data_IF_049864577908
#
_entry.id   IF_049864577908
#
_cell.length_a   1.000
_cell.length_b   1.000
_cell.length_c   1.000
_cell.angle_alpha   90.00
_cell.angle_beta   90.00
_cell.angle_gamma   90.00
#
_symmetry.space_group_name_H-M   'P 1'
#
loop_
_entity.id
_entity.type
_entity.pdbx_description
1 polymer ?
#
# COMPACT_ATOMS: atom_id res chain seq x y z
N UNK A 1 -13.02 11.01 9.06
CA UNK A 1 -12.15 11.81 8.52
C UNK A 1 -11.61 11.85 10.61
N UNK A 2 -10.49 12.15 10.29
CA UNK A 2 -9.71 11.86 11.79
C UNK A 2 -9.97 13.29 12.74
N UNK A 3 -10.14 14.56 12.05
CA UNK A 3 -10.41 15.60 12.53
C UNK A 3 -11.71 16.12 12.08
N UNK A 4 -12.60 17.08 12.61
CA UNK A 4 -13.37 17.67 12.21
C UNK A 4 -13.08 19.45 11.72
N UNK A 5 -12.91 19.83 10.83
CA UNK A 5 -11.95 20.94 10.50
C UNK A 5 -12.87 22.32 10.87
N UNK A 6 -14.13 22.36 10.57
CA UNK A 6 -14.72 23.52 10.78
C UNK A 6 -15.09 23.97 12.63
N UNK A 7 -14.81 22.46 13.47
CA UNK A 7 -15.14 22.59 14.69
C UNK A 7 -13.41 22.94 15.24
N UNK A 8 -12.79 22.22 14.53
CA UNK A 8 -11.08 22.57 15.16
C UNK A 8 -11.02 24.34 15.06
N UNK A 9 -11.05 25.05 13.91
CA UNK A 9 -11.27 26.27 13.81
C UNK A 9 -11.99 26.77 14.58
N UNK A 10 -13.09 26.66 14.57
CA UNK A 10 -14.11 27.40 15.98
C UNK A 10 -13.44 27.24 17.72
N UNK A 11 -12.82 26.56 18.08
CA UNK A 11 -12.39 26.07 19.46
C UNK A 11 -11.12 26.93 19.17
N UNK A 12 -10.27 26.72 17.92
CA UNK A 12 -8.85 27.50 18.07
C UNK A 12 -9.30 29.34 18.31
N UNK A 13 -10.39 30.11 17.49
CA UNK A 13 -10.78 31.35 17.18
C UNK A 13 -11.46 31.93 18.44
N UNK A 14 -11.92 30.74 19.35
CA UNK A 14 -12.65 31.07 20.67
C UNK A 14 -11.34 30.71 21.83
N UNK A 15 -10.10 30.42 22.00
CA UNK A 15 -9.33 30.19 22.47
C UNK A 15 -9.33 29.18 24.06
N UNK A 16 -10.70 28.40 23.64
CA UNK A 16 -10.87 27.18 23.63
C UNK A 16 -9.27 25.72 23.89
N UNK A 17 -8.92 25.87 22.42
CA UNK A 17 -7.75 25.33 22.36
C UNK A 17 -6.53 26.71 22.05
N UNK A 18 -5.16 26.43 22.48
CA UNK A 18 -4.56 27.35 22.72
C UNK A 18 -3.67 27.04 21.05
N UNK A 19 -3.57 26.21 20.16
CA UNK A 19 -3.41 25.90 19.30
C UNK A 19 -2.88 25.03 18.52
N UNK A 20 -2.80 25.02 17.07
CA UNK A 20 -2.85 23.59 16.41
C UNK A 20 -1.68 23.70 15.41
N UNK A 21 -1.32 22.08 14.96
CA UNK A 21 -0.16 22.09 14.04
C UNK A 21 -0.84 20.30 12.97
N UNK A 22 -1.51 21.47 11.78
CA UNK A 22 -1.88 20.58 10.66
C UNK A 22 -1.60 19.85 9.15
N UNK A 23 -1.05 18.79 9.35
CA UNK A 23 -0.11 18.67 7.37
C UNK A 23 -1.19 18.04 6.81
N UNK A 24 -2.33 17.11 7.04
CA UNK A 24 -3.13 16.57 6.37
C UNK A 24 -4.50 17.22 6.34
N UNK A 25 -5.34 17.35 5.00
CA UNK A 25 -6.16 18.07 4.81
C UNK A 25 -7.77 17.12 4.25
N UNK A 26 -8.91 17.72 4.45
CA UNK A 26 -9.86 16.31 3.66
C UNK A 26 -9.35 16.72 2.11
N UNK A 27 -9.14 18.26 1.52
CA UNK A 27 -8.95 18.17 0.36
C UNK A 27 -7.46 19.29 -0.05
N UNK A 28 -7.15 18.71 -1.16
CA UNK A 28 -5.47 19.82 -1.05
C UNK A 28 -5.24 19.53 -2.44
N UNK A 29 -4.24 20.64 -2.27
CA UNK A 29 -4.02 20.83 -4.02
C UNK A 29 -3.50 19.69 -4.93
N UNK A 30 -3.52 19.71 -6.31
CA UNK A 30 -3.15 18.23 -7.07
C UNK A 30 -1.61 18.37 -7.19
N UNK A 31 -0.78 19.70 -7.24
CA UNK A 31 0.08 20.10 -7.37
C UNK A 31 0.48 21.51 -6.86
N UNK A 32 1.87 21.74 -6.49
CA UNK A 32 2.56 22.94 -5.92
C UNK A 32 2.28 24.16 -7.24
N UNK A 33 1.96 25.20 -6.49
CA UNK A 33 1.42 26.31 -7.58
C UNK A 33 0.15 26.31 -8.11
N UNK A 34 -0.93 25.24 -7.63
CA UNK A 34 -1.97 25.08 -7.95
C UNK A 34 -2.93 26.37 -7.30
N UNK A 35 -3.28 27.53 -7.70
CA UNK A 35 -3.78 28.66 -6.91
C UNK A 35 -3.44 28.93 -5.29
N UNK A 36 -4.73 29.14 -4.85
CA UNK A 36 -4.21 29.50 -2.84
C UNK A 36 -5.05 28.12 -2.33
N UNK A 37 -4.00 27.41 -1.35
CA UNK A 37 -4.64 26.54 -0.68
C UNK A 37 -5.90 26.93 0.04
N UNK A 38 -7.24 26.44 0.21
CA UNK A 38 -8.09 26.98 1.09
C UNK A 38 -8.57 26.15 2.34
N UNK A 39 -8.98 26.58 3.31
CA UNK A 39 -8.93 25.70 4.81
C UNK A 39 -9.62 27.25 6.16
N UNK A 40 -10.81 26.54 6.58
CA UNK A 40 -10.86 27.44 7.54
C UNK A 40 -10.01 27.43 8.67
N UNK A 41 -8.60 26.74 8.59
CA UNK A 41 -7.79 26.93 9.47
C UNK A 41 -6.78 28.02 9.19
N UNK A 42 -7.08 28.36 8.04
CA UNK A 42 -5.85 29.66 7.73
C UNK A 42 -6.47 30.54 8.37
N UNK A 43 -5.47 31.14 8.90
CA UNK A 43 -5.66 32.43 9.73
C UNK A 43 -5.69 32.28 11.27
N UNK A 44 -6.13 31.01 12.09
CA UNK A 44 -6.06 30.31 12.70
C UNK A 44 -5.46 30.84 13.86
N UNK A 45 -5.69 31.48 15.38
CA UNK A 45 -4.32 31.50 15.90
C UNK A 45 -4.02 30.27 16.22
N UNK A 46 -2.14 30.86 16.61
CA UNK A 46 -1.20 30.08 16.71
C UNK A 46 -1.33 28.40 16.33
N UNK A 47 -1.89 28.65 15.03
CA UNK A 47 -1.45 27.62 13.91
C UNK A 47 -1.02 27.32 13.09
N UNK A 48 0.05 26.28 12.94
CA UNK A 48 0.66 25.90 11.81
C UNK A 48 0.38 24.87 10.67
N UNK A 49 0.19 25.09 10.10
CA UNK A 49 -0.39 24.53 8.72
C UNK A 49 0.88 24.15 7.48
N UNK A 50 1.36 22.60 7.33
CA UNK A 50 2.01 21.95 6.38
C UNK A 50 1.66 21.55 5.19
N UNK A 51 2.34 21.33 4.37
CA UNK A 51 1.68 21.00 2.91
C UNK A 51 1.55 19.41 2.81
N UNK A 52 1.80 18.57 3.94
CA UNK A 52 1.78 17.51 3.27
C UNK A 52 3.04 16.69 3.65
N UNK A 53 3.93 17.19 4.64
CA UNK A 53 5.06 16.76 4.55
C UNK A 53 6.03 16.24 5.50
N UNK A 54 5.00 15.42 6.58
CA UNK A 54 5.18 14.62 7.49
C UNK A 54 6.38 13.59 7.13
N UNK A 55 6.00 12.94 6.05
CA UNK A 55 6.94 11.92 5.44
C UNK A 55 8.28 12.26 4.56
N UNK A 56 7.70 13.78 4.08
CA UNK A 56 8.97 14.31 2.91
C UNK A 56 10.67 14.87 3.31
N UNK A 57 11.25 13.66 3.86
CA UNK A 57 12.72 14.16 4.35
C UNK A 57 13.50 13.12 3.41
N UNK A 58 14.79 13.23 3.13
CA UNK A 58 15.79 12.18 2.10
C UNK A 58 15.97 10.96 2.63
N UNK A 59 15.60 11.49 4.14
CA UNK A 59 15.82 9.57 4.51
C UNK A 59 14.62 8.83 5.05
N UNK A 60 13.29 9.77 4.71
CA UNK A 60 12.32 8.27 4.37
C UNK A 60 12.17 7.98 2.74
N UNK A 61 12.61 9.00 2.05
CA UNK A 61 12.62 8.52 0.21
C UNK A 61 14.10 7.61 0.54
N UNK A 62 15.90 7.64 1.37
CA UNK A 62 16.31 6.74 0.47
C UNK A 62 15.05 5.19 1.57
N UNK A 63 14.73 4.96 2.38
CA UNK A 63 13.92 3.71 2.73
C UNK A 63 12.69 3.33 2.05
N UNK A 64 11.99 4.51 1.58
CA UNK A 64 11.22 4.34 0.37
C UNK A 64 11.68 3.48 -0.39
N UNK A 65 12.88 3.98 -1.17
CA UNK A 65 13.57 2.99 -2.08
C UNK A 65 14.11 1.84 -2.37
N UNK A 66 14.69 1.57 -0.59
CA UNK A 66 15.35 0.40 -0.74
C UNK A 66 14.05 -0.53 -0.13
N UNK A 67 12.88 -0.05 0.68
CA UNK A 67 11.67 -1.15 0.65
C UNK A 67 11.04 -1.26 -0.71
N UNK A 68 10.71 -0.33 -1.73
CA UNK A 68 10.12 -0.88 -2.70
C UNK A 68 10.73 -1.63 -3.82
N UNK A 69 12.09 -1.26 -4.11
CA UNK A 69 13.28 -2.42 -4.57
C UNK A 69 13.17 -3.41 -3.77
N UNK A 70 13.31 -3.65 -2.70
CA UNK A 70 13.31 -5.31 -2.05
C UNK A 70 11.98 -6.02 -2.36
N UNK A 71 11.04 -5.24 -2.00
CA UNK A 71 9.74 -5.42 -2.62
C UNK A 71 9.45 -6.29 -4.48
N UNK A 72 10.21 -5.37 -4.93
CA UNK A 72 10.21 -5.77 -6.56
C UNK A 72 11.04 -6.82 -6.67
N UNK A 73 12.63 -7.15 -5.79
CA UNK A 73 13.32 -8.07 -6.23
C UNK A 73 12.60 -9.40 -5.46
N UNK A 74 11.46 -9.69 -4.46
CA UNK A 74 11.42 -10.70 -3.74
C UNK A 74 10.29 -11.12 -4.92
N UNK A 75 8.95 -10.24 -5.02
CA UNK A 75 8.10 -10.63 -6.51
C UNK A 75 8.90 -11.20 -7.77
N UNK A 76 9.90 -10.49 -7.85
CA UNK A 76 10.74 -11.33 -9.32
C UNK A 76 11.23 -13.06 -9.22
N UNK A 77 12.16 -12.95 -7.83
CA UNK A 77 12.96 -13.73 -7.82
C UNK A 77 12.15 -14.65 -6.73
N UNK A 78 11.07 -14.70 -5.93
CA UNK A 78 10.58 -15.94 -5.20
C UNK A 78 9.00 -15.53 -5.87
N UNK A 79 8.56 -14.46 -6.35
CA UNK A 79 6.74 -14.29 -6.65
C UNK A 79 6.07 -14.61 -5.16
N UNK A 80 7.13 -13.62 -4.29
CA UNK A 80 6.39 -12.89 -3.01
C UNK A 80 5.21 -11.85 -3.41
N UNK A 81 4.39 -11.77 -2.79
CA UNK A 81 3.12 -10.50 -3.51
C UNK A 81 3.11 -9.91 -2.16
N UNK A 82 3.67 -10.20 -0.64
CA UNK A 82 3.61 -9.91 0.64
C UNK A 82 3.57 -7.97 0.51
N UNK A 83 2.84 -7.68 1.72
CA UNK A 83 3.17 -5.82 1.38
C UNK A 83 2.60 -5.79 -0.33
N UNK A 84 1.49 -6.21 -0.45
CA UNK A 84 0.95 -6.02 -2.21
C UNK A 84 -0.27 -5.21 -1.54
N UNK A 85 -0.66 -4.07 -2.21
CA UNK A 85 -2.33 -3.29 -2.07
C UNK A 85 -3.20 -3.80 -2.77
N UNK A 86 -3.17 -4.39 -3.84
CA UNK A 86 -3.97 -4.95 -5.16
C UNK A 86 -4.00 -6.08 -5.01
N UNK A 87 -3.17 -7.19 -4.48
CA UNK A 87 -3.12 -8.58 -5.02
C UNK A 87 -3.34 -9.15 -4.13
N UNK A 88 -3.35 -10.49 -4.35
CA UNK A 88 -3.76 -11.71 -3.42
C UNK A 88 -2.29 -11.83 -2.56
N UNK A 89 -2.26 -11.73 -1.38
CA UNK A 89 -1.25 -11.83 -0.80
C UNK A 89 -0.81 -13.24 -0.29
N UNK A 90 0.62 -13.71 -0.99
CA UNK A 90 1.46 -14.75 -0.95
C UNK A 90 2.81 -15.01 -0.72
N UNK A 91 3.47 -15.58 0.28
CA UNK A 91 4.98 -15.51 0.65
C UNK A 91 5.48 -16.88 0.72
N UNK A 92 6.27 -17.55 -0.13
CA UNK A 92 6.72 -18.95 0.10
C UNK A 92 8.16 -19.11 -0.25
N UNK A 93 8.82 -19.46 0.93
CA UNK A 93 10.39 -19.50 1.02
C UNK A 93 10.80 -20.42 -0.08
N UNK A 94 11.54 -19.77 -0.84
CA UNK A 94 12.54 -20.71 -1.88
C UNK A 94 13.42 -21.61 -1.08
N UNK A 95 13.20 -22.83 -2.04
CA UNK A 95 13.59 -24.21 -1.73
C UNK A 95 14.62 -24.51 -2.57
N UNK A 96 16.00 -24.62 -2.53
CA UNK A 96 17.22 -24.72 -3.52
C UNK A 96 17.16 -26.13 -4.01
N UNK A 97 17.63 -25.87 -5.17
CA UNK A 97 17.24 -27.26 -6.12
C UNK A 97 15.66 -27.41 -6.61
N UNK A 98 14.82 -26.53 -6.69
CA UNK A 98 13.50 -26.49 -6.68
C UNK A 98 13.65 -25.35 -7.97
N UNK A 99 12.45 -25.60 -8.64
CA UNK A 99 11.46 -24.54 -9.84
C UNK A 99 10.28 -24.21 -9.01
N UNK A 100 10.41 -22.99 -9.36
CA UNK A 100 9.24 -22.04 -8.55
C UNK A 100 8.14 -22.00 -10.07
N UNK A 101 6.65 -21.85 -9.98
CA UNK A 101 6.06 -21.67 -11.09
C UNK A 101 5.33 -21.25 -10.09
N UNK A 102 4.56 -19.98 -10.82
CA UNK A 102 3.93 -19.10 -10.08
C UNK A 102 2.31 -18.94 -11.10
N UNK A 103 1.17 -18.61 -10.71
CA UNK A 103 -0.08 -18.77 -11.57
C UNK A 103 -0.85 -17.93 -11.16
N UNK A 104 -1.12 -16.35 -11.70
CA UNK A 104 -2.16 -15.71 -11.97
C UNK A 104 -3.48 -16.19 -12.66
N UNK A 105 -4.72 -16.44 -12.22
CA UNK A 105 -5.57 -16.91 -12.27
C UNK A 105 -7.22 -15.83 -12.60
N UNK A 106 -7.95 -16.45 -12.90
CA UNK A 106 -9.78 -15.61 -12.52
C UNK A 106 -10.37 -16.87 -11.28
N UNK A 107 -10.37 -16.50 -10.32
CA UNK A 107 -10.97 -16.86 -9.24
C UNK A 107 -12.00 -17.49 -9.41
N UNK A 108 -11.73 -19.02 -10.13
CA UNK A 108 -13.46 -19.61 -10.79
C UNK A 108 -12.91 -21.09 -10.57
N UNK A 109 -13.96 -22.16 -9.71
CA UNK A 109 -13.89 -23.17 -9.36
C UNK A 109 -13.34 -23.97 -10.20
N UNK A 110 -12.54 -24.82 -9.94
CA UNK A 110 -11.32 -25.85 -10.94
C UNK A 110 -10.17 -25.60 -11.58
N UNK A 111 -9.95 -24.17 -10.93
CA UNK A 111 -8.39 -24.23 -11.79
C UNK A 111 -7.59 -24.97 -10.62
N UNK A 112 -7.10 -24.95 -9.73
CA UNK A 112 -6.41 -26.12 -9.08
C UNK A 112 -5.92 -27.32 -9.13
N UNK A 113 -7.05 -27.73 -9.71
CA UNK A 113 -7.33 -29.35 -10.54
C UNK A 113 -6.47 -29.18 -11.33
N UNK A 114 -6.97 -28.78 -12.29
CA UNK A 114 -6.35 -28.26 -13.98
C UNK A 114 -4.61 -28.19 -13.91
N UNK A 115 -3.91 -27.15 -12.86
CA UNK A 115 -3.25 -26.71 -12.58
C UNK A 115 -2.16 -28.02 -12.26
N UNK A 116 -2.30 -28.83 -11.12
CA UNK A 116 -2.18 -30.12 -10.89
C UNK A 116 -2.12 -31.31 -11.69
N UNK A 117 -3.00 -31.42 -12.65
CA UNK A 117 -3.15 -32.17 -13.82
C UNK A 117 -2.07 -32.25 -14.78
N UNK A 118 -1.75 -30.88 -15.33
CA UNK A 118 -0.77 -30.40 -15.85
C UNK A 118 0.78 -30.78 -15.19
N UNK A 119 1.02 -30.28 -14.12
CA UNK A 119 2.57 -30.93 -13.55
C UNK A 119 2.37 -32.25 -13.22
N UNK A 120 1.31 -32.99 -12.80
CA UNK A 120 1.28 -34.90 -13.00
C UNK A 120 1.63 -35.23 -14.46
N UNK A 121 0.87 -34.57 -15.31
CA UNK A 121 0.88 -35.25 -16.92
C UNK A 121 2.41 -34.95 -17.12
N UNK A 122 2.99 -33.86 -16.92
CA UNK A 122 4.83 -33.52 -16.68
C UNK A 122 5.72 -34.44 -16.12
N UNK A 123 5.37 -35.31 -15.52
CA UNK A 123 5.78 -36.33 -14.39
C UNK A 123 6.31 -35.17 -13.10
N UNK A 124 6.02 -34.11 -12.99
CA UNK A 124 6.77 -32.91 -11.79
C UNK A 124 5.95 -33.58 -10.32
N UNK A 125 6.76 -33.50 -9.27
CA UNK A 125 5.86 -33.27 -8.33
C UNK A 125 5.98 -32.05 -7.76
N UNK A 126 4.68 -31.70 -6.85
CA UNK A 126 4.55 -30.41 -5.94
C UNK A 126 5.10 -30.56 -5.07
N UNK A 127 6.33 -30.04 -4.26
CA UNK A 127 6.82 -29.98 -2.86
C UNK A 127 6.43 -29.27 -2.08
N UNK A 128 5.99 -27.89 -2.86
CA UNK A 128 5.01 -26.82 -2.08
C UNK A 128 4.28 -26.08 -2.50
N UNK A 129 3.13 -25.51 -2.39
CA UNK A 129 2.36 -24.67 -2.72
C UNK A 129 1.37 -23.87 -1.94
N UNK A 130 1.22 -22.81 -2.51
CA UNK A 130 0.40 -21.46 -1.64
C UNK A 130 -0.65 -20.98 -2.57
N UNK A 131 -2.27 -21.10 -2.28
CA UNK A 131 -2.91 -20.37 -2.72
C UNK A 131 -3.45 -19.07 -2.01
N UNK A 132 -3.09 -18.03 -2.77
CA UNK A 132 -4.23 -16.79 -2.55
C UNK A 132 -5.21 -16.35 -2.89
N UNK A 133 -6.44 -15.91 -2.61
CA UNK A 133 -7.56 -15.59 -4.08
C UNK A 133 -7.74 -14.17 -2.88
N UNK A 134 -8.15 -12.92 -4.04
CA UNK A 134 -8.84 -11.34 -3.79
C UNK A 134 -9.45 -11.22 -4.90
N UNK A 135 -11.30 -11.12 -4.32
CA UNK A 135 -11.80 -10.56 -5.70
C UNK A 135 -11.57 -11.67 -6.66
N UNK A 136 -12.38 -11.34 -7.88
CA UNK A 136 -11.85 -12.01 -8.90
C UNK A 136 -10.82 -12.87 -9.09
N UNK A 137 -9.35 -12.91 -8.88
CA UNK A 137 -8.61 -13.31 -8.89
C UNK A 137 -7.84 -13.88 -7.71
N UNK A 138 -7.07 -15.17 -8.56
CA UNK A 138 -6.17 -16.03 -7.43
C UNK A 138 -4.69 -16.22 -7.87
N UNK A 139 -3.84 -16.48 -7.05
CA UNK A 139 -2.56 -16.62 -7.57
C UNK A 139 -1.60 -18.32 -6.79
N UNK A 140 -1.31 -18.72 -7.65
CA UNK A 140 -0.47 -19.79 -6.75
C UNK A 140 0.87 -19.71 -7.23
#
# INVERSE_FOLDING_TARGET
NVVVIPALAQALKSGHLRGAYVDVFPSEPGANGEGLFESELRGCPNTLLTPHVGGSTEEAQSKIGQEVASTLLKLVNAGSTHGSVNFPEVDLPAVPGQHRILCIHRNVPGVMSEINVVLADAGANVCQQYLSTQGGVGYA
#
